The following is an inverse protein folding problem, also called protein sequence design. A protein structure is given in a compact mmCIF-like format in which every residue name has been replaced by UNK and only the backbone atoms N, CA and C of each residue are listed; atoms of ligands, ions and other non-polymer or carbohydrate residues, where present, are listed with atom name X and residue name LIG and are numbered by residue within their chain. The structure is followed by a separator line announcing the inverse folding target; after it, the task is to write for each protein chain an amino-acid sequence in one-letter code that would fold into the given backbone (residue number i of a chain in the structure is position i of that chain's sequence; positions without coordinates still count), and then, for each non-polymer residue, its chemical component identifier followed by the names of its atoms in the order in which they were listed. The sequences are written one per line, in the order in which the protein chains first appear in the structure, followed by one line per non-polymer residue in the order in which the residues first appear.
data_IF_247055120680
#
_entry.id   IF_247055120680
#
_cell.length_a   1.000
_cell.length_b   1.000
_cell.length_c   1.000
_cell.angle_alpha   90.00
_cell.angle_beta   90.00
_cell.angle_gamma   90.00
#
_symmetry.space_group_name_H-M   'P 1'
#
loop_
_entity.id
_entity.type
_entity.pdbx_description
1 polymer ?
#
# COMPACT_ATOMS: atom_id res chain seq x y z
N UNK A 1 15.20 14.82 9.56
CA UNK A 1 15.52 15.23 8.54
C UNK A 1 14.65 15.91 6.98
N UNK A 2 14.25 17.12 7.03
CA UNK A 2 13.08 17.91 6.13
C UNK A 2 13.71 17.75 4.54
N UNK A 3 13.93 16.11 4.24
CA UNK A 3 14.35 16.13 2.71
C UNK A 3 12.95 15.78 1.65
N UNK A 4 12.72 16.61 0.83
CA UNK A 4 11.72 16.22 0.43
C UNK A 4 11.61 16.02 -0.89
N UNK A 5 13.24 16.43 -1.49
CA UNK A 5 13.31 16.07 -2.97
C UNK A 5 13.59 14.14 -2.07
N UNK A 6 14.25 13.78 -1.76
CA UNK A 6 14.51 12.57 -1.28
C UNK A 6 12.71 11.92 -1.50
N UNK A 7 11.75 12.46 -1.03
CA UNK A 7 10.39 11.97 -0.75
C UNK A 7 9.98 11.56 -2.03
N UNK A 8 9.89 13.07 -3.16
CA UNK A 8 9.42 12.91 -4.24
C UNK A 8 10.12 11.83 -4.85
N UNK A 9 11.14 11.56 -4.74
CA UNK A 9 11.93 10.73 -5.48
C UNK A 9 11.14 8.94 -5.39
N UNK A 10 11.00 8.84 -4.18
CA UNK A 10 10.79 7.40 -3.96
C UNK A 10 9.69 7.49 -4.12
N UNK A 11 8.64 8.50 -4.22
CA UNK A 11 7.04 8.51 -4.60
C UNK A 11 7.11 8.41 -6.15
N UNK A 12 7.83 8.83 -6.72
CA UNK A 12 7.92 8.50 -7.96
C UNK A 12 8.43 7.21 -8.66
N UNK A 13 9.94 6.76 -8.03
CA UNK A 13 9.90 5.76 -8.04
C UNK A 13 8.60 4.44 -7.74
N UNK A 14 8.05 4.52 -6.78
CA UNK A 14 6.80 3.76 -6.42
C UNK A 14 6.01 3.44 -7.78
N UNK A 15 5.66 5.00 -7.73
CA UNK A 15 4.39 5.21 -9.05
C UNK A 15 4.72 4.42 -10.06
N UNK A 16 5.91 4.08 -10.39
CA UNK A 16 7.04 3.71 -12.12
C UNK A 16 6.80 2.69 -11.95
N UNK A 17 6.63 1.41 -10.47
CA UNK A 17 6.55 0.19 -10.44
C UNK A 17 4.92 -0.34 -10.03
N UNK A 18 4.12 0.54 -10.05
CA UNK A 18 2.84 0.23 -10.62
C UNK A 18 2.32 0.63 -12.29
N UNK A 19 2.46 -0.88 -12.25
CA UNK A 19 2.74 -0.90 -14.04
C UNK A 19 1.43 -0.08 -14.84
N UNK A 20 0.30 -0.91 -14.53
CA UNK A 20 -1.23 -0.29 -14.96
C UNK A 20 -1.32 1.23 -14.57
N UNK A 21 -2.62 1.68 -15.68
CA UNK A 21 -2.78 3.20 -14.97
C UNK A 21 -3.61 2.98 -14.22
N UNK A 22 -4.95 1.97 -14.00
CA UNK A 22 -5.43 1.71 -12.80
C UNK A 22 -4.65 1.36 -11.15
N UNK A 23 -3.59 0.91 -11.17
CA UNK A 23 -2.78 0.73 -9.85
C UNK A 23 -1.95 1.85 -9.50
N UNK A 24 -1.67 2.86 -10.32
CA UNK A 24 -0.96 4.28 -10.52
C UNK A 24 -2.34 5.31 -9.92
N UNK A 25 -3.55 4.78 -10.46
CA UNK A 25 -4.64 6.08 -9.74
C UNK A 25 -5.41 5.63 -8.47
N UNK A 26 -5.26 4.55 -8.37
CA UNK A 26 -5.94 3.85 -6.75
C UNK A 26 -4.33 4.25 -5.95
N UNK A 27 -3.39 3.83 -6.39
CA UNK A 27 -2.57 4.27 -5.44
C UNK A 27 -2.34 5.62 -5.36
N UNK A 28 -2.72 6.96 -6.45
CA UNK A 28 -2.49 8.08 -5.73
C UNK A 28 -4.01 8.37 -4.93
N UNK A 29 -5.25 7.79 -5.60
CA UNK A 29 -6.49 7.98 -5.07
C UNK A 29 -6.47 7.68 -2.94
N UNK A 30 -5.40 6.41 -2.82
CA UNK A 30 -5.11 6.18 -0.93
C UNK A 30 -4.41 7.39 -0.90
N UNK A 31 -3.92 7.78 -1.49
CA UNK A 31 -2.91 8.98 -1.14
C UNK A 31 -3.13 10.33 -0.66
N UNK A 32 -4.35 10.76 -1.74
CA UNK A 32 -5.09 11.59 -1.48
C UNK A 32 -5.87 11.73 0.23
N UNK A 33 -6.29 10.41 0.04
CA UNK A 33 -7.28 10.03 1.36
C UNK A 33 -6.54 9.43 2.73
N UNK A 34 -5.24 9.59 2.18
CA UNK A 34 -4.32 9.24 3.49
C UNK A 34 -4.43 10.62 3.74
N UNK A 35 -4.09 12.21 3.25
CA UNK A 35 -3.44 12.78 3.47
C UNK A 35 -4.30 13.35 3.90
N UNK A 36 -5.69 13.72 3.38
CA UNK A 36 -6.69 14.23 4.26
C UNK A 36 -7.14 13.34 6.15
N UNK A 37 -7.18 11.98 5.81
CA UNK A 37 -6.97 11.69 7.19
C UNK A 37 -5.86 12.57 8.41
N UNK A 38 -4.46 12.49 7.74
CA UNK A 38 -3.85 12.81 8.39
C UNK A 38 -3.40 14.38 9.13
N UNK A 39 -4.64 15.51 8.09
CA UNK A 39 -4.87 16.68 8.06
C UNK A 39 -5.68 16.87 8.96
N UNK A 40 -6.64 16.04 9.14
CA UNK A 40 -7.87 15.69 10.09
C UNK A 40 -7.28 15.26 11.24
N UNK A 41 -6.46 14.69 11.73
CA UNK A 41 -5.81 14.40 13.19
C UNK A 41 -4.63 15.96 13.28
N UNK A 42 -4.61 16.76 12.83
CA UNK A 42 -3.96 17.44 13.30
C UNK A 42 -2.25 17.65 13.38
N UNK A 43 -1.90 16.06 12.12
CA UNK A 43 -0.38 16.50 11.33
C UNK A 43 0.12 17.41 10.50
N UNK A 44 0.63 18.39 11.28
CA UNK A 44 1.33 19.49 10.42
C UNK A 44 1.94 19.32 9.37
N UNK A 45 3.14 18.39 9.14
CA UNK A 45 3.76 17.85 7.97
C UNK A 45 3.04 17.73 6.60
N UNK A 46 1.63 16.62 7.02
CA UNK A 46 0.95 16.36 5.96
C UNK A 46 -0.04 17.83 5.38
N UNK A 47 0.00 18.49 5.61
CA UNK A 47 -0.40 20.11 5.63
C UNK A 47 0.88 20.61 4.31
N UNK A 48 1.69 20.44 5.09
CA UNK A 48 3.01 21.19 4.13
C UNK A 48 3.71 20.10 2.88
N UNK A 49 3.41 18.65 2.87
CA UNK A 49 3.28 17.58 2.18
C UNK A 49 2.22 17.67 1.02
N UNK A 50 1.72 17.99 1.52
CA UNK A 50 -0.28 17.44 0.89
C UNK A 50 -0.07 17.03 -0.45
N UNK A 51 0.87 18.41 -1.24
CA UNK A 51 0.84 18.08 -2.78
C UNK A 51 1.73 16.67 -3.37
N UNK A 52 2.64 16.02 -2.45
CA UNK A 52 3.66 15.45 -2.67
C UNK A 52 2.92 14.05 -2.03
N UNK A 53 2.22 13.98 -0.95
CA UNK A 53 1.63 13.40 -0.09
C UNK A 53 0.76 12.37 -0.88
N UNK A 54 -0.26 13.50 -1.28
CA UNK A 54 -1.17 12.78 -2.12
C UNK A 54 -1.03 11.62 -3.73
N UNK A 55 -0.15 11.78 -3.52
CA UNK A 55 0.57 10.78 -4.54
C UNK A 55 0.66 9.26 -4.29
N UNK A 56 1.17 9.31 -2.96
CA UNK A 56 1.42 7.96 -2.17
C UNK A 56 0.29 7.47 -0.81
N UNK A 57 -0.30 6.42 -0.56
CA UNK A 57 -0.96 6.13 0.49
C UNK A 57 0.87 5.60 1.55
N UNK A 58 1.55 5.14 0.99
CA UNK A 58 2.81 4.93 1.96
C UNK A 58 3.98 5.87 2.62
N UNK A 59 3.69 6.36 1.30
CA UNK A 59 4.40 8.06 1.79
C UNK A 59 3.67 8.78 3.31
N UNK A 60 1.94 8.92 3.39
CA UNK A 60 1.37 9.59 4.13
C UNK A 60 1.59 8.36 5.77
N UNK A 61 1.70 7.35 5.32
CA UNK A 61 1.89 6.35 6.09
C UNK A 61 3.33 6.33 6.98
N UNK A 62 4.19 6.67 6.03
CA UNK A 62 5.71 6.73 6.87
C UNK A 62 5.81 8.25 7.49
N UNK A 63 5.13 8.92 7.05
CA UNK A 63 5.16 10.31 8.20
C UNK A 63 4.18 10.23 8.96
N UNK A 64 3.18 9.96 8.99
CA UNK A 64 2.34 9.08 10.46
C UNK A 64 3.16 8.11 11.35
N UNK A 65 3.82 7.50 10.98
CA UNK A 65 5.52 6.63 11.84
C UNK A 65 5.89 7.08 12.42
N UNK A 66 6.33 8.16 11.50
CA UNK A 66 7.51 9.05 12.09
C UNK A 66 6.92 9.69 13.27
N UNK A 67 5.52 10.62 12.93
CA UNK A 67 5.00 11.60 13.78
C UNK A 67 4.89 11.11 15.17
N UNK A 68 4.59 10.09 15.32
CA UNK A 68 3.95 9.02 16.75
C UNK A 68 4.75 8.18 17.15
N UNK A 69 6.56 8.10 16.09
CA UNK A 69 7.66 7.63 16.63
C UNK A 69 7.59 6.01 16.95
N UNK A 70 6.82 5.92 15.84
CA UNK A 70 6.32 3.99 16.07
C UNK A 70 7.55 3.53 14.85
N UNK A 71 8.14 2.49 15.10
CA UNK A 71 9.21 2.06 14.23
C UNK A 71 9.02 1.62 13.15
N UNK A 72 9.79 1.89 12.38
CA UNK A 72 9.60 1.36 10.82
C UNK A 72 8.92 -0.08 10.54
N UNK A 73 9.65 -0.89 11.42
CA UNK A 73 9.56 -2.74 11.52
C UNK A 73 8.10 -2.83 12.22
N UNK A 74 7.31 -2.24 12.98
CA UNK A 74 6.30 -2.28 13.76
C UNK A 74 5.14 -1.88 12.57
N UNK A 75 5.46 -0.90 12.09
CA UNK A 75 4.68 -0.13 11.07
C UNK A 75 4.39 -0.89 10.04
N UNK A 76 5.81 -1.60 9.41
CA UNK A 76 5.36 -2.77 8.15
C UNK A 76 4.71 -3.60 8.64
N UNK A 77 4.90 -3.90 9.59
CA UNK A 77 4.42 -5.27 10.00
C UNK A 77 2.64 -5.02 10.39
N UNK A 78 2.05 -3.59 10.56
CA UNK A 78 1.00 -3.58 10.76
C UNK A 78 0.67 -3.07 9.25
N UNK A 79 0.84 -2.44 8.31
CA UNK A 79 1.09 -1.95 7.11
C UNK A 79 0.17 -3.62 5.98
N UNK A 80 1.72 -4.03 5.66
CA UNK A 80 1.82 -5.98 5.60
C UNK A 80 0.18 -6.61 6.15
N UNK A 81 0.07 -6.42 7.00
CA UNK A 81 -1.65 -7.15 7.85
C UNK A 81 -2.56 -6.64 7.31
N UNK A 82 -2.68 -5.06 7.51
CA UNK A 82 -4.01 -4.29 6.89
C UNK A 82 -3.78 -4.37 5.44
N UNK A 83 -2.80 -4.84 5.01
CA UNK A 83 -3.31 -5.14 3.44
C UNK A 83 -3.39 -6.41 2.95
N UNK A 84 -2.92 -7.70 3.91
CA UNK A 84 -3.37 -8.72 3.75
C UNK A 84 -4.72 -9.07 3.78
N UNK A 85 -5.18 -8.75 5.19
CA UNK A 85 -7.26 -8.62 5.36
C UNK A 85 -7.79 -8.38 4.44
N UNK A 86 -7.83 -7.01 3.72
CA UNK A 86 -8.45 -6.10 2.59
C UNK A 86 -8.13 -7.58 1.97
N UNK A 87 -7.28 -8.03 0.87
CA UNK A 87 -7.64 -9.05 0.46
C UNK A 87 -7.92 -9.83 0.51
N UNK A 88 -8.32 -10.50 2.05
CA UNK A 88 -8.92 -11.80 2.27
C UNK A 88 -10.52 -11.33 2.49
N UNK A 89 -10.82 -10.55 2.72
CA UNK A 89 -11.73 -9.74 2.78
C UNK A 89 -12.40 -9.76 1.50
N UNK A 90 -11.71 -9.24 0.74
CA UNK A 90 -12.18 -9.21 -1.08
C UNK A 90 -12.12 -10.69 -1.05
N UNK A 91 -11.25 -11.54 -1.42
CA UNK A 91 -11.71 -12.68 -2.17
C UNK A 91 -12.93 -13.62 -1.41
N UNK A 92 -13.30 -13.57 0.21
CA UNK A 92 -14.22 -14.08 0.56
C UNK A 92 -15.33 -13.41 -0.31
N UNK A 93 -15.92 -12.42 -0.57
CA UNK A 93 -16.75 -11.82 -1.20
C UNK A 93 -16.79 -12.18 -2.92
N UNK A 94 -15.38 -12.24 -3.10
CA UNK A 94 -15.20 -12.70 -4.87
C UNK A 94 -15.60 -14.20 -5.16
N UNK A 95 -14.96 -15.27 -4.21
CA UNK A 95 -14.95 -16.51 -4.41
C UNK A 95 -15.97 -17.43 -3.45
N UNK A 96 -17.06 -16.58 -3.22
CA UNK A 96 -17.38 -17.08 -1.68
C UNK A 96 -17.31 -17.70 -1.10
N UNK A 97 -16.05 -17.25 -0.23
CA UNK A 97 -15.60 -18.30 1.12
C UNK A 97 -16.27 -17.87 2.43
N UNK A 98 -16.57 -19.01 3.15
CA UNK A 98 -17.14 -18.64 4.67
C UNK A 98 -16.12 -17.25 5.40
N UNK A 99 -16.50 -17.16 6.52
CA UNK A 99 -15.79 -16.44 7.24
C UNK A 99 -14.84 -17.07 8.37
N UNK A 100 -15.37 -18.23 8.36
CA UNK A 100 -13.91 -19.17 8.93
C UNK A 100 -13.09 -19.69 8.17
N UNK A 101 -13.07 -19.90 6.81
CA UNK A 101 -11.96 -19.57 6.12
C UNK A 101 -11.24 -18.69 5.52
N UNK A 102 -11.60 -17.30 5.80
CA UNK A 102 -10.81 -16.30 5.44
C UNK A 102 -10.26 -15.89 6.99
N UNK A 103 -10.92 -16.45 7.71
CA UNK A 103 -9.95 -16.29 9.22
C UNK A 103 -8.98 -17.80 9.43
N UNK A 104 -9.26 -18.95 8.67
CA UNK A 104 -8.35 -19.53 8.53
C UNK A 104 -6.78 -19.33 7.77
N UNK A 105 -6.99 -18.67 6.74
CA UNK A 105 -6.30 -17.81 5.76
C UNK A 105 -5.41 -17.02 6.39
N UNK A 106 -5.99 -16.09 7.01
CA UNK A 106 -5.16 -14.86 7.73
C UNK A 106 -4.43 -15.53 9.11
N UNK A 107 -4.68 -16.22 9.71
CA UNK A 107 -3.67 -17.59 10.21
C UNK A 107 -2.59 -17.84 9.71
N UNK A 108 -3.16 -18.48 8.42
CA UNK A 108 -2.42 -19.65 7.89
C UNK A 108 -0.74 -18.75 7.10
N UNK A 109 -1.66 -17.53 6.88
CA UNK A 109 -0.42 -16.39 6.19
C UNK A 109 0.30 -15.78 6.98
N UNK A 110 -0.26 -15.81 8.89
CA UNK A 110 0.46 -14.84 9.30
C UNK A 110 1.96 -14.96 9.95
N UNK A 111 2.43 -15.78 9.73
CA UNK A 111 4.12 -16.07 9.81
C UNK A 111 4.55 -15.53 7.99
N UNK A 112 3.91 -16.13 6.68
CA UNK A 112 4.25 -16.06 5.84
C UNK A 112 5.13 -14.25 5.69
N UNK A 113 3.88 -13.67 6.15
CA UNK A 113 3.32 -12.68 5.64
C UNK A 113 4.68 -11.89 6.96
N UNK A 114 5.18 -12.12 8.26
CA UNK A 114 5.85 -11.49 8.74
C UNK A 114 7.60 -11.76 8.42
N UNK A 115 7.85 -13.06 7.61
CA UNK A 115 8.85 -13.38 7.14
C UNK A 115 9.02 -12.13 6.03
N UNK A 116 7.91 -12.38 5.27
CA UNK A 116 8.20 -11.04 4.11
C UNK A 116 8.56 -9.98 3.97
N UNK A 117 7.94 -9.47 5.77
CA UNK A 117 8.24 -8.03 5.73
C UNK A 117 9.91 -7.70 6.22
N UNK A 118 10.34 -8.92 6.82
CA UNK A 118 12.29 -9.43 7.82
C UNK A 118 12.74 -8.60 5.68
N UNK A 119 12.33 -10.01 5.08
CA UNK A 119 12.87 -9.90 3.97
C UNK A 119 12.77 -8.37 3.13
N UNK A 120 12.00 -7.59 3.19
CA UNK A 120 11.17 -6.70 2.74
C UNK A 120 12.37 -5.43 3.28
N UNK A 121 12.60 -5.23 4.68
CA UNK A 121 13.40 -4.49 5.41
C UNK A 121 14.62 -4.83 5.25
N UNK A 122 15.60 -5.91 4.54
CA UNK A 122 16.66 -6.60 4.17
C UNK A 122 17.01 -5.98 2.88
N UNK A 123 16.16 -5.62 1.95
CA UNK A 123 16.30 -5.23 0.81
C UNK A 123 17.04 -3.64 0.28
N UNK A 124 17.90 -3.95 -0.12
CA UNK A 124 19.21 -2.75 -0.43
C UNK A 124 18.05 -1.52 -1.48
N UNK A 125 18.28 -0.25 -1.34
CA UNK A 125 17.47 0.87 -1.94
C UNK A 125 17.65 0.40 -3.48
N UNK A 126 18.90 0.13 -4.26
CA UNK A 126 18.78 -0.58 -5.81
C UNK A 126 18.58 -1.47 -6.40
N UNK A 127 18.41 -2.93 -5.18
CA UNK A 127 17.03 -3.66 -5.61
C UNK A 127 15.62 -3.18 -5.57
N UNK A 128 15.26 -2.41 -4.55
CA UNK A 128 14.12 -2.05 -4.51
C UNK A 128 13.35 -2.44 -6.16
N UNK A 129 12.42 -2.63 -6.26
CA UNK A 129 11.34 -3.37 -7.78
C UNK A 129 11.25 -4.31 -7.82
N UNK A 130 10.36 -4.73 -7.97
CA UNK A 130 9.67 -6.20 -8.51
C UNK A 130 8.64 -6.14 -9.26
N UNK A 131 8.58 -7.09 -10.36
CA UNK A 131 7.64 -6.96 -11.54
C UNK A 131 6.61 -8.54 -11.07
N UNK A 132 5.46 -8.39 -11.38
CA UNK A 132 4.47 -9.41 -11.69
C UNK A 132 3.62 -9.60 -12.45
N UNK A 133 4.58 -10.14 -13.79
CA UNK A 133 3.59 -10.20 -14.95
C UNK A 133 2.37 -10.74 -14.89
N UNK A 134 2.29 -11.51 -13.92
CA UNK A 134 0.53 -11.80 -13.98
C UNK A 134 -0.17 -11.13 -13.20
N UNK A 135 0.23 -10.12 -12.72
CA UNK A 135 -0.73 -9.35 -11.54
C UNK A 135 -0.89 -7.77 -13.09
N UNK A 136 0.39 -7.51 -13.08
CA UNK A 136 0.26 -6.50 -14.11
C UNK A 136 -0.98 -6.98 -15.49
N UNK A 137 -0.78 -7.83 -16.10
CA UNK A 137 -1.57 -8.81 -16.61
C UNK A 137 -3.30 -8.66 -16.34
N UNK A 138 -3.57 -8.62 -15.32
CA UNK A 138 -4.84 -9.05 -14.33
C UNK A 138 -5.51 -8.13 -14.31
N UNK A 139 -4.10 -6.92 -14.24
CA UNK A 139 -4.96 -5.42 -13.82
C UNK A 139 -5.06 -5.17 -15.26
N UNK A 140 -4.28 -5.08 -16.31
CA UNK A 140 -4.70 -4.73 -17.73
C UNK A 140 -6.23 -4.88 -18.16
N UNK A 141 -6.26 -6.38 -17.81
CA UNK A 141 -7.42 -6.71 -18.03
C UNK A 141 -8.97 -6.14 -17.11
N UNK A 142 -8.29 -5.77 -15.82
CA UNK A 142 -9.77 -5.14 -15.27
C UNK A 142 -9.72 -3.84 -15.80
N UNK A 143 -8.85 -3.41 -16.59
CA UNK A 143 -9.23 -1.74 -16.67
C UNK A 143 -10.67 -2.06 -17.84
N UNK A 144 -10.34 -3.12 -18.48
CA UNK A 144 -11.58 -2.87 -19.74
C UNK A 144 -12.78 -3.82 -19.81
N UNK A 145 -12.79 -4.45 -17.91
CA UNK A 145 -13.75 -5.18 -17.77
C UNK A 145 -14.83 -4.84 -17.59
N UNK A 146 -16.01 -5.15 -18.55
CA UNK A 146 -17.57 -4.97 -18.78
C UNK A 146 -18.36 -4.67 -17.60
N UNK A 147 -18.61 -5.63 -16.79
CA UNK A 147 -18.83 -5.34 -15.32
C UNK A 147 -17.47 -5.58 -14.08
N UNK A 148 -17.82 -4.07 -13.36
CA UNK A 148 -16.95 -4.82 -12.15
C UNK A 148 -17.54 -4.18 -10.66
N UNK A 149 -16.92 -5.16 -9.48
CA UNK A 149 -17.76 -4.25 -8.48
C UNK A 149 -16.52 -4.16 -8.06
N UNK A 150 -15.10 -3.79 -7.94
CA UNK A 150 -14.30 -2.54 -7.54
C UNK A 150 -13.62 -1.91 -8.67
N UNK A 151 -13.04 -0.76 -8.04
CA UNK A 151 -12.33 0.23 -8.91
C UNK A 151 -11.25 -0.07 -9.30
N UNK A 152 -10.19 -1.20 -8.72
CA UNK A 152 -9.07 -1.92 -9.11
C UNK A 152 -8.86 -3.24 -8.66
#
# INVERSE_FOLDING_TARGET
NNDELALIRWIDRLLAHRETSELRLEEMNRGRAMVRLLEDLDIEPARQWKRVLAKSQTAGFALALDHWQISTNLGAQGFAWAWLENIVISGVKLIPLGQMAGQRILRDLAQPLADAVERGMAISDDDIGSSSPALAYASARHETQYTRLFRS
#
